data_IF_773828745813
#
_entry.id   IF_773828745813
#
_cell.length_a   1.000
_cell.length_b   1.000
_cell.length_c   1.000
_cell.angle_alpha   90.00
_cell.angle_beta   90.00
_cell.angle_gamma   90.00
#
_symmetry.space_group_name_H-M   'P 1'
#
loop_
_entity.id
_entity.type
_entity.pdbx_description
1 polymer ?
#
# COMPACT_ATOMS: atom_id res chain seq x y z
N UNK A 1 -18.97 -2.78 36.23
CA UNK A 1 -17.59 -1.53 36.44
C UNK A 1 -17.92 -1.09 35.02
N UNK A 2 -18.39 -0.03 35.32
CA UNK A 2 -18.34 1.35 34.01
C UNK A 2 -17.01 1.33 33.13
N UNK A 3 -16.07 0.80 31.99
CA UNK A 3 -15.03 1.12 31.98
C UNK A 3 -15.07 2.93 31.68
N UNK A 4 -14.58 3.44 32.33
CA UNK A 4 -14.20 4.86 32.35
C UNK A 4 -12.74 4.54 31.35
N UNK A 5 -12.76 4.32 30.59
CA UNK A 5 -12.17 4.18 29.21
C UNK A 5 -11.53 5.99 28.60
N UNK A 6 -10.27 6.56 29.65
CA UNK A 6 -10.39 8.29 29.19
C UNK A 6 -9.70 8.41 28.29
N UNK A 7 -10.61 8.46 27.42
CA UNK A 7 -9.93 9.19 25.82
C UNK A 7 -9.77 10.11 25.60
N UNK A 8 -8.10 10.60 26.41
CA UNK A 8 -8.01 11.51 26.95
C UNK A 8 -6.78 12.74 25.42
N UNK A 9 -6.82 12.39 24.09
CA UNK A 9 -6.43 12.44 23.16
C UNK A 9 -8.19 12.94 22.39
N UNK A 10 -8.26 14.45 22.12
CA UNK A 10 -8.81 15.19 21.19
C UNK A 10 -8.52 15.47 19.22
N UNK A 11 -9.42 15.07 18.97
CA UNK A 11 -8.60 15.30 17.67
C UNK A 11 -7.57 14.35 16.97
N UNK A 12 -7.09 13.63 17.36
CA UNK A 12 -6.60 12.56 16.59
C UNK A 12 -6.44 11.91 15.49
N UNK A 13 -5.32 12.25 14.48
CA UNK A 13 -4.69 12.00 13.22
C UNK A 13 -3.86 10.17 13.43
N UNK A 14 -4.61 9.54 12.55
CA UNK A 14 -3.87 8.48 12.16
C UNK A 14 -2.85 8.91 11.54
N UNK A 15 -1.69 7.67 12.19
CA UNK A 15 -0.19 7.61 11.66
C UNK A 15 0.14 6.32 11.37
N UNK A 16 -0.20 6.45 10.12
CA UNK A 16 0.70 4.51 10.09
C UNK A 16 2.40 4.39 9.72
N UNK A 17 2.97 3.48 10.39
CA UNK A 17 4.08 3.38 10.05
C UNK A 17 4.52 2.98 8.92
N UNK A 18 5.77 3.16 8.62
CA UNK A 18 6.45 2.87 7.41
C UNK A 18 7.21 1.66 7.91
N UNK A 19 6.13 0.82 7.67
CA UNK A 19 7.12 -0.97 7.39
C UNK A 19 6.97 -1.05 5.88
N UNK A 20 8.28 -1.04 5.63
CA UNK A 20 8.21 -1.13 3.81
C UNK A 20 8.72 -2.03 3.61
N UNK A 21 8.67 -3.45 4.45
CA UNK A 21 9.14 -4.83 4.50
C UNK A 21 7.97 -5.93 4.41
N UNK A 22 6.48 -5.72 4.50
CA UNK A 22 5.78 -6.47 4.43
C UNK A 22 4.84 -6.17 3.44
N UNK A 23 5.04 -6.03 1.87
CA UNK A 23 5.09 -5.92 0.90
C UNK A 23 5.41 -6.59 -0.26
N UNK A 24 4.55 -7.32 -0.90
CA UNK A 24 5.69 -8.59 -2.35
C UNK A 24 4.65 -7.44 -3.23
N UNK A 25 5.76 -7.36 -4.51
CA UNK A 25 5.07 -7.36 -6.04
C UNK A 25 5.89 -8.17 -6.59
N UNK A 26 4.80 -8.83 -7.64
CA UNK A 26 5.01 -9.78 -8.52
C UNK A 26 4.70 -8.90 -10.33
N UNK A 27 5.24 -9.23 -11.07
CA UNK A 27 5.16 -8.54 -12.53
C UNK A 27 4.91 -10.33 -13.70
N UNK A 28 4.15 -9.92 -14.41
CA UNK A 28 4.13 -11.27 -15.57
C UNK A 28 4.07 -10.64 -16.61
N UNK A 29 5.08 -10.33 -17.69
CA UNK A 29 5.07 -10.01 -19.16
C UNK A 29 5.07 -10.82 -20.47
N UNK A 30 4.36 -10.17 -21.04
CA UNK A 30 4.96 -11.11 -22.86
C UNK A 30 5.34 -9.97 -23.63
N UNK A 31 6.72 -10.20 -24.10
CA UNK A 31 7.14 -9.51 -25.12
C UNK A 31 6.87 -9.57 -26.45
N UNK A 32 6.84 -8.80 -27.40
CA UNK A 32 6.60 -8.95 -28.89
C UNK A 32 7.63 -8.25 -30.05
N UNK A 33 8.49 -8.48 -29.46
CA UNK A 33 9.61 -7.74 -29.83
C UNK A 33 9.92 -6.41 -30.87
N UNK A 34 9.57 -5.76 -28.97
CA UNK A 34 9.97 -3.73 -28.65
C UNK A 34 8.74 -4.26 -27.70
N UNK A 35 7.58 -3.46 -28.14
CA UNK A 35 6.46 -3.34 -26.95
C UNK A 35 6.21 -4.70 -26.17
N UNK A 36 6.30 -4.60 -24.86
CA UNK A 36 6.13 -5.75 -23.68
C UNK A 36 4.58 -5.32 -22.98
N UNK A 37 3.76 -6.18 -22.45
CA UNK A 37 2.97 -6.03 -21.68
C UNK A 37 2.91 -6.60 -20.58
N UNK A 38 2.67 -5.92 -19.72
CA UNK A 38 3.08 -6.57 -18.45
C UNK A 38 1.90 -6.29 -17.36
N UNK A 39 1.75 -7.34 -16.49
CA UNK A 39 0.56 -7.50 -16.00
C UNK A 39 1.49 -7.38 -14.29
N UNK A 40 1.39 -6.55 -13.57
CA UNK A 40 1.83 -6.48 -12.21
C UNK A 40 0.94 -6.33 -11.18
N UNK A 41 1.24 -7.20 -9.88
CA UNK A 41 0.12 -7.32 -8.75
C UNK A 41 1.01 -6.86 -7.35
N UNK A 42 0.55 -6.03 -6.47
CA UNK A 42 0.95 -5.90 -5.23
C UNK A 42 0.07 -5.71 -4.54
N UNK A 43 0.79 -5.95 -3.10
CA UNK A 43 0.21 -6.31 -1.69
C UNK A 43 0.95 -5.59 -0.45
N UNK A 44 0.51 -4.84 -0.14
CA UNK A 44 1.42 -3.74 1.17
C UNK A 44 0.25 -4.25 2.23
N UNK A 45 0.96 -3.84 3.52
CA UNK A 45 0.10 -3.39 4.64
C UNK A 45 0.87 -2.65 5.55
N UNK A 46 -0.04 -1.82 5.71
CA UNK A 46 0.62 -0.84 6.62
C UNK A 46 0.27 -0.94 8.29
N UNK A 47 1.03 -1.12 9.05
CA UNK A 47 0.46 -1.18 10.64
C UNK A 47 0.22 0.02 11.20
N UNK A 48 -0.60 0.59 12.39
CA UNK A 48 -0.68 1.93 12.93
C UNK A 48 0.22 2.21 13.77
N UNK A 49 0.99 3.31 13.17
CA UNK A 49 2.16 3.54 14.07
C UNK A 49 1.48 3.96 15.46
N UNK A 50 2.34 2.79 16.55
CA UNK A 50 2.66 3.75 17.82
C UNK A 50 3.32 4.98 18.17
N UNK A 51 2.95 5.91 18.37
CA UNK A 51 3.04 7.40 18.36
C UNK A 51 3.50 8.02 19.54
N UNK A 52 5.33 7.01 19.89
CA UNK A 52 5.58 7.98 21.19
C UNK A 52 5.38 7.88 22.60
N UNK A 53 4.07 7.01 22.86
CA UNK A 53 3.76 6.65 23.82
C UNK A 53 3.55 5.21 24.09
N UNK A 54 4.55 4.32 24.84
CA UNK A 54 4.61 3.24 24.77
C UNK A 54 2.90 2.89 25.69
N UNK A 55 2.08 2.45 24.93
CA UNK A 55 0.50 1.77 24.92
C UNK A 55 0.95 0.61 25.08
N UNK A 56 0.81 -0.11 26.51
CA UNK A 56 0.51 -1.37 26.58
C UNK A 56 -0.61 -2.08 25.89
N UNK A 57 -0.39 -3.43 25.32
CA UNK A 57 -2.09 -4.21 24.89
C UNK A 57 -2.68 -3.73 23.83
N UNK A 58 -1.83 -3.12 22.75
CA UNK A 58 -2.25 -2.78 21.41
C UNK A 58 -3.11 -1.36 21.24
N UNK A 59 -3.08 -0.64 22.87
CA UNK A 59 -4.17 0.23 23.19
C UNK A 59 -4.27 1.89 22.14
N UNK A 60 -3.12 1.90 21.14
CA UNK A 60 -3.22 2.67 20.53
C UNK A 60 -3.86 2.20 19.13
N UNK A 61 -4.65 1.22 19.08
CA UNK A 61 -5.64 1.09 17.45
C UNK A 61 -7.31 1.25 17.79
N UNK A 62 -7.54 1.54 19.42
CA UNK A 62 -8.58 2.21 20.03
C UNK A 62 -9.14 3.24 19.61
N UNK A 63 -9.89 3.92 19.25
CA UNK A 63 -10.56 4.96 19.53
C UNK A 63 -12.26 5.26 19.90
N UNK A 64 -12.42 6.31 20.60
CA UNK A 64 -13.88 6.62 20.14
C UNK A 64 -14.14 7.78 19.70
N UNK A 65 -15.15 7.72 18.89
CA UNK A 65 -15.91 8.18 18.46
C UNK A 65 -17.13 9.07 18.54
N UNK A 66 -17.23 10.61 19.23
CA UNK A 66 -18.30 11.36 19.93
C UNK A 66 -19.36 11.96 18.70
N UNK A 67 -20.51 12.17 19.20
CA UNK A 67 -20.90 13.38 18.39
C UNK A 67 -20.77 14.71 18.98
N UNK A 68 -20.32 14.50 20.03
CA UNK A 68 -20.34 15.84 20.69
C UNK A 68 -18.55 16.12 21.05
N UNK A 69 -18.04 17.26 21.37
CA UNK A 69 -16.46 17.65 21.52
C UNK A 69 -16.27 17.00 22.46
N UNK A 70 -17.06 16.69 23.62
CA UNK A 70 -16.75 16.27 25.23
C UNK A 70 -17.38 14.93 24.66
N UNK A 71 -16.75 13.60 25.26
CA UNK A 71 -17.01 12.05 25.52
C UNK A 71 -17.97 12.21 26.70
N UNK A 72 -19.55 12.21 26.24
CA UNK A 72 -20.29 12.03 27.28
C UNK A 72 -20.61 10.65 27.85
N UNK A 73 -21.06 10.12 28.96
CA UNK A 73 -21.32 8.80 29.02
C UNK A 73 -22.47 8.05 28.23
N UNK A 74 -22.01 7.26 27.83
CA UNK A 74 -23.29 5.94 26.74
C UNK A 74 -23.39 6.97 25.29
N UNK A 75 -22.16 8.00 24.90
CA UNK A 75 -22.98 8.37 23.51
C UNK A 75 -21.37 8.72 22.56
N UNK A 76 -20.67 7.10 22.82
CA UNK A 76 -19.91 7.24 21.85
C UNK A 76 -19.67 5.73 21.77
N UNK A 77 -18.92 5.31 20.00
CA UNK A 77 -18.99 4.06 19.59
C UNK A 77 -17.07 4.04 19.20
N UNK A 78 -17.23 3.15 19.80
CA UNK A 78 -15.66 2.71 19.80
C UNK A 78 -15.07 1.80 18.42
N UNK A 79 -14.22 2.41 17.55
CA UNK A 79 -13.29 2.10 16.20
C UNK A 79 -12.26 1.45 16.92
N UNK A 80 -12.09 0.33 15.85
CA UNK A 80 -10.44 -0.70 15.89
C UNK A 80 -9.92 -0.27 14.76
N UNK A 81 -8.33 0.10 14.82
CA UNK A 81 -8.22 0.35 13.39
C UNK A 81 -7.12 -1.16 13.62
N UNK A 82 -7.08 -1.78 12.49
CA UNK A 82 -6.04 -2.70 12.47
C UNK A 82 -5.31 -2.42 11.21
N UNK A 83 -5.06 -1.64 10.98
CA UNK A 83 -4.35 -0.87 9.67
C UNK A 83 -5.04 -1.02 8.43
N UNK A 84 -4.36 -0.72 7.41
CA UNK A 84 -4.67 -0.39 5.97
C UNK A 84 -3.76 -1.63 5.19
N UNK A 85 -4.70 -2.05 4.38
CA UNK A 85 -3.81 -3.02 3.83
C UNK A 85 -4.17 -2.91 2.15
N UNK A 86 -2.99 -2.54 1.50
CA UNK A 86 -3.72 -2.21 -0.35
C UNK A 86 -3.01 -3.14 -1.25
N UNK A 87 -4.18 -3.69 -2.37
CA UNK A 87 -3.38 -4.53 -3.14
C UNK A 87 -4.02 -3.77 -4.19
N UNK A 88 -2.50 -3.44 -5.11
CA UNK A 88 -3.04 -2.91 -6.33
C UNK A 88 -2.83 -3.80 -7.54
N UNK A 89 -3.15 -3.85 -8.50
CA UNK A 89 -3.76 -4.37 -9.86
C UNK A 89 -3.22 -3.69 -11.04
N UNK A 90 -2.21 -3.59 -11.62
CA UNK A 90 -1.62 -2.71 -13.28
C UNK A 90 -1.38 -3.57 -13.86
N UNK A 91 -1.83 -2.90 -15.07
CA UNK A 91 -1.68 -3.38 -16.54
C UNK A 91 -0.79 -2.26 -17.01
N UNK A 92 0.44 -2.73 -17.09
CA UNK A 92 1.64 -1.80 -18.33
C UNK A 92 1.76 -2.07 -19.16
N UNK A 93 1.82 -1.08 -20.29
CA UNK A 93 2.39 -1.05 -21.54
C UNK A 93 4.01 -0.89 -21.81
N UNK A 94 5.02 -1.52 -21.80
CA UNK A 94 6.86 -1.32 -21.39
C UNK A 94 6.86 -1.46 -23.23
N UNK A 95 8.29 -0.43 -23.26
CA UNK A 95 9.09 -0.35 -24.49
C UNK A 95 10.47 -1.24 -24.25
N UNK A 96 11.24 -2.15 -24.87
CA UNK A 96 12.27 -2.36 -24.26
C UNK A 96 13.53 -1.42 -25.51
N UNK A 97 14.23 -0.56 -24.75
CA UNK A 97 15.40 0.15 -25.97
C UNK A 97 16.14 -0.86 -26.38
N UNK A 98 16.18 -1.62 -27.00
CA UNK A 98 17.77 -2.87 -26.86
C UNK A 98 18.82 -1.72 -28.09
N UNK A 99 19.90 -1.92 -27.51
CA UNK A 99 21.12 -1.45 -27.81
C UNK A 99 21.60 -2.23 -28.62
N UNK A 100 22.99 -2.77 -29.72
CA UNK A 100 23.39 -3.93 -30.09
C UNK A 100 24.85 -3.53 -29.40
N UNK A 101 25.57 -4.36 -28.76
CA UNK A 101 26.60 -4.86 -27.91
C UNK A 101 26.95 -4.18 -26.67
N UNK A 102 25.58 -3.76 -26.06
CA UNK A 102 25.74 -3.89 -24.66
C UNK A 102 24.89 -4.29 -23.89
N UNK A 103 24.68 -5.08 -22.61
CA UNK A 103 24.14 -6.07 -21.46
C UNK A 103 23.33 -5.37 -21.02
N UNK A 104 22.90 -4.06 -21.01
CA UNK A 104 22.02 -3.54 -20.14
C UNK A 104 20.62 -3.37 -21.28
N UNK A 105 19.85 -3.25 -21.16
CA UNK A 105 18.52 -2.76 -21.72
C UNK A 105 17.34 -1.70 -20.84
N UNK A 106 17.50 -0.41 -21.33
CA UNK A 106 16.23 0.13 -20.82
C UNK A 106 15.10 0.35 -21.23
N UNK A 107 14.40 0.59 -20.05
CA UNK A 107 12.25 -0.06 -20.40
C UNK A 107 11.73 0.99 -19.73
N UNK A 108 11.13 1.73 -20.39
CA UNK A 108 10.17 2.36 -19.87
C UNK A 108 8.55 1.50 -20.06
N UNK A 109 7.99 1.99 -19.04
CA UNK A 109 6.26 1.33 -19.15
C UNK A 109 5.06 2.91 -18.60
N UNK A 110 4.18 2.72 -19.28
CA UNK A 110 2.95 3.32 -18.90
C UNK A 110 2.10 2.56 -18.48
N UNK A 111 1.39 2.29 -17.14
CA UNK A 111 0.79 1.46 -16.78
C UNK A 111 -0.69 2.37 -16.43
N UNK A 112 -2.20 1.71 -16.53
CA UNK A 112 -3.29 1.64 -16.20
C UNK A 112 -3.75 0.97 -15.04
N UNK A 113 -4.53 0.83 -13.46
CA UNK A 113 -4.45 -0.01 -12.76
C UNK A 113 -5.81 0.18 -11.77
N UNK A 114 -6.07 -0.42 -10.79
CA UNK A 114 -6.60 -0.32 -9.66
C UNK A 114 -5.69 -0.71 -8.45
N UNK A 115 -6.49 -0.01 -7.66
CA UNK A 115 -5.45 0.34 -5.98
C UNK A 115 -6.77 -0.30 -5.26
N UNK A 116 -7.18 -1.38 -4.24
CA UNK A 116 -7.94 -1.64 -3.37
C UNK A 116 -7.97 -1.25 -1.95
N UNK A 117 -8.03 -0.43 -1.96
CA UNK A 117 -7.54 0.15 0.10
C UNK A 117 -8.42 -0.48 0.90
N UNK A 118 -8.02 -1.05 1.73
CA UNK A 118 -8.64 -1.50 2.56
C UNK A 118 -8.34 -1.10 4.02
N UNK A 119 -9.41 -0.30 4.66
CA UNK A 119 -9.55 0.42 5.84
C UNK A 119 -10.74 -0.12 6.83
N UNK A 120 -10.57 -0.44 8.13
CA UNK A 120 -12.21 -0.81 8.90
C UNK A 120 -12.85 -1.67 8.14
N UNK A 121 -12.22 -2.70 7.34
CA UNK A 121 -13.24 -3.88 6.99
C UNK A 121 -13.79 -3.55 5.43
N UNK A 122 -13.94 -2.23 5.22
CA UNK A 122 -14.33 -1.46 3.87
C UNK A 122 -13.30 -1.62 2.87
N UNK A 123 -13.27 -1.83 1.88
CA UNK A 123 -12.84 -2.20 0.40
C UNK A 123 -13.10 -1.45 -0.41
N UNK A 124 -12.23 -0.18 -0.80
CA UNK A 124 -12.74 0.87 -1.97
C UNK A 124 -11.79 0.29 -3.20
N UNK A 125 -12.42 0.60 -4.37
CA UNK A 125 -11.53 0.43 -5.57
C UNK A 125 -11.20 1.66 -6.05
N UNK A 126 -9.62 2.74 -6.09
CA UNK A 126 -9.40 3.38 -6.86
C UNK A 126 -8.95 2.92 -8.02
N UNK A 127 -8.51 4.07 -9.12
CA UNK A 127 -8.07 4.06 -10.37
C UNK A 127 -6.74 4.64 -10.26
N UNK A 128 -5.84 3.79 -10.39
CA UNK A 128 -4.39 4.58 -10.70
C UNK A 128 -3.58 4.36 -11.62
N UNK A 129 -2.48 5.05 -11.98
CA UNK A 129 -1.90 5.39 -12.68
C UNK A 129 -0.24 5.06 -12.52
N UNK A 130 0.47 4.74 -13.08
CA UNK A 130 1.98 4.42 -12.91
C UNK A 130 2.61 4.21 -13.96
N UNK A 131 3.64 4.99 -13.80
CA UNK A 131 4.97 5.18 -14.84
C UNK A 131 6.34 4.32 -14.50
N UNK A 132 6.60 3.62 -15.00
CA UNK A 132 7.69 2.63 -14.96
C UNK A 132 9.20 3.08 -15.56
N UNK A 133 10.14 3.35 -14.73
CA UNK A 133 11.31 3.34 -16.19
C UNK A 133 12.19 2.20 -15.12
N UNK A 134 13.01 1.42 -15.47
CA UNK A 134 13.77 0.53 -15.05
C UNK A 134 14.67 0.18 -16.01
N UNK A 135 15.85 -0.05 -15.82
CA UNK A 135 16.87 -1.12 -16.52
C UNK A 135 17.23 -2.57 -16.22
N UNK A 136 17.06 -3.66 -17.68
CA UNK A 136 17.54 -4.60 -17.58
C UNK A 136 18.17 -5.35 -17.60
N UNK A 137 19.57 -6.11 -17.16
CA UNK A 137 20.53 -6.70 -17.18
C UNK A 137 20.70 -8.28 -18.12
N UNK A 138 20.91 -8.39 -18.94
CA UNK A 138 20.78 -9.75 -19.31
C UNK A 138 21.96 -10.43 -19.02
N UNK A 139 21.91 -11.27 -18.35
CA UNK A 139 22.78 -12.46 -17.60
C UNK A 139 23.06 -13.76 -18.46
N UNK A 140 21.89 -14.19 -19.30
CA UNK A 140 21.43 -15.51 -20.49
C UNK A 140 20.84 -14.70 -21.25
N UNK A 141 20.62 -15.30 -22.68
CA UNK A 141 19.65 -15.23 -23.36
C UNK A 141 18.21 -15.29 -22.70
N UNK A 142 17.83 -16.44 -21.50
CA UNK A 142 16.62 -16.73 -20.88
C UNK A 142 16.69 -15.98 -19.67
N UNK A 143 17.71 -15.48 -18.88
CA UNK A 143 17.37 -14.80 -17.68
C UNK A 143 17.96 -13.22 -17.39
N UNK A 144 17.45 -12.38 -16.97
CA UNK A 144 17.98 -11.23 -16.63
C UNK A 144 17.31 -10.38 -15.56
N UNK A 145 18.30 -9.35 -14.86
CA UNK A 145 17.91 -8.56 -13.57
C UNK A 145 17.86 -7.26 -14.07
#
# INVERSE_FOLDING_TARGET
TSPTSVFTISNYSFKYENNPFLGFAGAIGYSMGGPRVEFEVSYETFDVKNQGNNYKNEAHRYYALSHDATIAENKFVVLKNEGLSDISFMLNACYDVTTDGIPFSPYICAGIGTDLVSMFEATSPKISYQGKLGLSYSISPETSV
#
